data_IF_140203622080
#
_entry.id   IF_140203622080
#
_cell.length_a   1.000
_cell.length_b   1.000
_cell.length_c   1.000
_cell.angle_alpha   90.00
_cell.angle_beta   90.00
_cell.angle_gamma   90.00
#
_symmetry.space_group_name_H-M   'P 1'
#
loop_
_entity.id
_entity.type
_entity.pdbx_description
1 polymer ?
#
# COMPACT_ATOMS: atom_id res chain seq x y z
N UNK A 1 9.72 -5.22 -18.96
CA UNK A 1 8.99 -5.56 -17.64
C UNK A 1 8.94 -6.82 -17.98
N UNK A 2 9.97 -8.27 -16.68
CA UNK A 2 9.47 -8.93 -16.64
C UNK A 2 8.70 -9.53 -15.34
N UNK A 3 8.12 -11.06 -15.69
CA UNK A 3 7.26 -11.46 -14.32
C UNK A 3 7.74 -13.13 -14.27
N UNK A 4 8.48 -13.35 -13.14
CA UNK A 4 8.26 -14.35 -13.00
C UNK A 4 8.13 -15.29 -11.69
N UNK A 5 7.10 -16.76 -11.81
CA UNK A 5 6.88 -17.11 -10.75
C UNK A 5 8.69 -18.62 -10.22
N UNK A 6 8.59 -18.41 -9.44
CA UNK A 6 9.56 -19.75 -8.75
C UNK A 6 8.75 -19.95 -7.98
N UNK A 7 8.90 -21.75 -8.60
CA UNK A 7 8.52 -22.77 -7.35
C UNK A 7 9.70 -22.80 -6.86
N UNK A 8 9.82 -23.42 -5.45
CA UNK A 8 11.00 -23.50 -4.90
C UNK A 8 11.92 -24.27 -4.96
N UNK A 9 12.92 -24.96 -4.77
CA UNK A 9 14.12 -26.27 -4.66
C UNK A 9 14.49 -26.37 -2.50
N UNK A 10 13.97 -27.75 -2.73
CA UNK A 10 14.48 -28.07 -1.10
C UNK A 10 13.92 -27.51 -0.03
N UNK A 11 14.77 -26.38 0.32
CA UNK A 11 14.17 -25.50 1.55
C UNK A 11 13.00 -24.76 1.54
N UNK A 12 12.25 -24.09 0.39
CA UNK A 12 11.33 -23.65 0.08
C UNK A 12 9.87 -24.44 -0.68
N UNK A 13 10.30 -25.76 -0.26
CA UNK A 13 8.95 -26.96 -0.73
C UNK A 13 7.53 -26.01 -0.47
N UNK A 14 7.69 -25.00 0.92
CA UNK A 14 6.41 -24.38 1.19
C UNK A 14 5.75 -23.21 0.83
N UNK A 15 6.45 -22.87 0.07
CA UNK A 15 6.89 -21.35 -0.72
C UNK A 15 6.28 -21.32 -2.36
N UNK A 16 5.62 -20.10 -2.52
CA UNK A 16 5.49 -19.53 -3.87
C UNK A 16 5.84 -18.29 -4.14
N UNK A 17 6.82 -17.95 -4.63
CA UNK A 17 7.62 -16.45 -4.91
C UNK A 17 6.71 -16.35 -6.45
N UNK A 18 6.45 -14.91 -5.92
CA UNK A 18 5.92 -14.15 -7.35
C UNK A 18 6.55 -12.83 -7.51
N UNK A 19 7.37 -12.74 -8.74
CA UNK A 19 8.72 -11.62 -8.43
C UNK A 19 8.13 -11.07 -10.26
N UNK A 20 7.53 -9.64 -10.14
CA UNK A 20 7.65 -8.57 -11.13
C UNK A 20 8.98 -7.49 -10.79
N UNK A 21 9.59 -7.77 -12.18
CA UNK A 21 11.03 -6.98 -12.27
C UNK A 21 10.70 -5.95 -13.15
N UNK A 22 11.38 -4.55 -13.02
CA UNK A 22 11.27 -3.51 -13.94
C UNK A 22 12.85 -3.19 -13.89
N UNK A 23 13.68 -3.31 -14.41
CA UNK A 23 15.16 -3.13 -14.51
C UNK A 23 15.85 -2.32 -15.75
N UNK A 24 15.67 -1.17 -15.87
CA UNK A 24 16.07 -0.03 -16.41
C UNK A 24 17.29 -0.42 -17.30
N UNK A 25 18.33 -0.04 -18.73
CA UNK A 25 19.31 -0.06 -18.85
C UNK A 25 20.19 0.74 -17.94
N UNK A 26 19.32 2.04 -17.28
CA UNK A 26 20.12 2.99 -16.47
C UNK A 26 19.12 3.33 -15.73
N UNK A 27 19.36 3.55 -13.98
CA UNK A 27 18.32 4.40 -12.99
C UNK A 27 18.09 3.26 -12.21
N UNK A 28 17.25 3.15 -11.54
CA UNK A 28 16.60 1.99 -10.62
C UNK A 28 15.71 1.21 -11.17
N UNK A 29 16.24 0.14 -10.31
CA UNK A 29 15.44 -1.08 -11.11
C UNK A 29 14.27 -1.29 -9.18
N UNK A 30 13.37 -1.81 -9.97
CA UNK A 30 11.93 -1.62 -9.18
C UNK A 30 11.87 -3.81 -9.12
N UNK A 31 11.67 -3.84 -8.11
CA UNK A 31 11.25 -5.56 -7.76
C UNK A 31 9.55 -5.29 -6.98
N UNK A 32 8.62 -5.84 -7.22
CA UNK A 32 7.54 -6.32 -6.58
C UNK A 32 7.51 -7.99 -6.51
N UNK A 33 7.84 -7.98 -4.58
CA UNK A 33 8.07 -9.34 -4.58
C UNK A 33 6.70 -9.98 -3.59
N UNK A 34 5.91 -11.24 -4.02
CA UNK A 34 4.64 -11.66 -2.94
C UNK A 34 5.31 -13.11 -2.81
N UNK A 35 5.34 -13.45 -1.36
CA UNK A 35 5.49 -14.36 -1.18
C UNK A 35 3.92 -14.96 -0.56
N UNK A 36 3.75 -16.47 -0.57
CA UNK A 36 3.08 -17.03 -0.16
C UNK A 36 3.38 -18.11 0.14
N UNK A 37 2.91 -18.63 1.89
CA UNK A 37 3.07 -20.21 2.16
C UNK A 37 2.08 -20.83 1.40
N UNK A 38 2.62 -22.00 1.16
CA UNK A 38 1.39 -22.97 0.64
C UNK A 38 1.11 -24.36 1.60
N UNK A 39 1.63 -24.06 2.79
CA UNK A 39 1.41 -25.18 3.81
C UNK A 39 0.21 -24.65 5.22
N UNK A 40 -1.07 -25.09 5.12
CA UNK A 40 -1.91 -24.16 5.88
C UNK A 40 -1.89 -24.86 7.27
N UNK A 41 -1.48 -26.40 6.97
CA UNK A 41 -1.68 -26.85 8.14
C UNK A 41 -0.20 -26.68 9.35
N UNK A 42 0.91 -26.09 9.11
CA UNK A 42 1.92 -25.82 9.90
C UNK A 42 1.45 -24.76 10.72
N UNK A 43 1.72 -24.33 12.16
CA UNK A 43 1.68 -23.81 13.12
C UNK A 43 2.02 -21.94 12.45
N UNK A 44 1.67 -21.07 12.92
CA UNK A 44 2.09 -19.69 12.55
C UNK A 44 3.54 -19.57 12.54
N UNK A 45 3.96 -19.96 13.45
CA UNK A 45 5.68 -19.93 13.63
C UNK A 45 6.40 -20.31 12.67
N UNK A 46 5.99 -21.75 12.21
CA UNK A 46 6.77 -22.57 11.23
C UNK A 46 6.53 -21.58 9.71
N UNK A 47 4.90 -21.58 9.60
CA UNK A 47 4.97 -20.25 8.57
C UNK A 47 5.58 -18.92 8.22
N UNK A 48 5.76 -18.53 9.37
CA UNK A 48 6.77 -17.41 9.64
C UNK A 48 8.51 -17.62 9.17
N UNK A 49 8.95 -18.30 9.89
CA UNK A 49 9.95 -18.94 9.92
C UNK A 49 10.50 -19.36 8.39
N UNK A 50 9.42 -19.91 7.35
CA UNK A 50 9.14 -20.68 6.16
C UNK A 50 9.63 -19.38 5.15
N UNK A 51 8.60 -18.56 5.93
CA UNK A 51 8.52 -17.04 5.12
C UNK A 51 9.41 -16.06 5.00
N UNK A 52 9.92 -16.05 6.21
CA UNK A 52 11.31 -15.00 6.84
C UNK A 52 12.46 -15.48 5.69
N UNK A 53 12.77 -17.03 6.12
CA UNK A 53 14.01 -17.63 5.25
C UNK A 53 13.73 -17.44 3.76
N UNK A 54 12.34 -17.76 3.03
CA UNK A 54 12.25 -17.76 1.58
C UNK A 54 12.92 -15.91 1.13
N UNK A 55 12.19 -14.92 1.83
CA UNK A 55 12.40 -13.57 1.74
C UNK A 55 14.12 -13.38 1.69
N UNK A 56 14.55 -13.58 2.88
CA UNK A 56 16.51 -13.48 2.97
C UNK A 56 17.06 -14.52 1.94
N UNK A 57 16.69 -15.68 2.05
CA UNK A 57 17.31 -16.28 0.56
C UNK A 57 17.24 -15.91 -1.04
N UNK A 58 15.99 -14.85 -1.63
CA UNK A 58 15.52 -13.75 -2.21
C UNK A 58 16.82 -12.86 -2.35
N UNK A 59 16.71 -12.11 -1.05
CA UNK A 59 17.98 -11.44 -0.94
C UNK A 59 19.45 -11.67 -1.61
N UNK A 60 19.65 -13.03 -0.80
CA UNK A 60 21.37 -13.07 -0.98
C UNK A 60 21.62 -13.76 -2.46
N UNK A 61 20.12 -14.36 -3.18
CA UNK A 61 20.93 -15.16 -4.61
C UNK A 61 20.18 -14.12 -5.47
N UNK A 62 18.54 -13.87 -5.74
CA UNK A 62 18.04 -13.26 -6.96
C UNK A 62 18.09 -11.91 -7.00
N UNK A 63 18.01 -11.13 -5.74
CA UNK A 63 17.76 -9.61 -5.55
C UNK A 63 18.93 -8.74 -5.01
N UNK A 64 20.35 -9.97 -5.26
CA UNK A 64 21.41 -9.07 -4.67
C UNK A 64 21.58 -7.74 -4.71
N UNK A 65 21.56 -6.72 -4.18
CA UNK A 65 21.96 -5.56 -3.61
C UNK A 65 20.51 -4.38 -3.56
N UNK A 66 19.20 -5.03 -3.97
CA UNK A 66 17.95 -4.53 -3.70
C UNK A 66 17.95 -4.40 -1.90
N UNK A 67 17.10 -3.52 -1.74
CA UNK A 67 16.86 -3.07 -0.60
C UNK A 67 15.01 -2.96 -0.33
N UNK A 68 14.81 -3.38 0.44
CA UNK A 68 12.90 -3.13 0.89
C UNK A 68 12.97 -1.62 0.79
N UNK A 69 12.00 -1.16 0.00
CA UNK A 69 11.51 -0.23 0.25
C UNK A 69 10.35 0.16 1.31
N UNK A 70 9.35 -0.68 1.22
CA UNK A 70 7.81 -0.94 1.70
C UNK A 70 7.54 -2.53 1.62
N UNK A 71 6.89 -3.00 2.89
CA UNK A 71 6.68 -4.48 3.47
C UNK A 71 5.28 -4.78 3.53
N UNK A 72 4.36 -5.18 2.97
CA UNK A 72 3.31 -5.05 4.05
C UNK A 72 2.84 -6.92 3.88
N UNK A 73 2.80 -7.08 5.48
CA UNK A 73 2.41 -8.98 6.16
C UNK A 73 1.19 -8.32 6.17
N UNK A 74 0.28 -9.75 5.37
CA UNK A 74 -1.46 -10.27 5.76
C UNK A 74 -1.06 -11.69 6.50
N UNK A 75 -2.43 -10.97 7.62
CA UNK A 75 -2.35 -11.91 8.73
C UNK A 75 -3.62 -12.33 9.01
N UNK A 76 -4.03 -14.04 9.22
CA UNK A 76 -5.25 -14.73 9.08
C UNK A 76 -5.97 -14.11 10.71
N UNK A 77 -4.49 -13.91 11.27
CA UNK A 77 -5.13 -13.08 13.10
C UNK A 77 -4.14 -12.37 13.83
N UNK A 78 -4.43 -11.11 13.55
CA UNK A 78 -3.60 -10.04 13.42
C UNK A 78 -3.54 -9.88 15.08
N UNK A 79 -4.56 -9.98 15.93
CA UNK A 79 -4.52 -9.70 17.55
C UNK A 79 -3.77 -10.94 18.22
N UNK A 80 -3.62 -12.27 17.58
CA UNK A 80 -2.32 -13.44 18.12
C UNK A 80 -0.97 -13.49 17.48
N UNK A 81 -1.11 -12.70 16.36
CA UNK A 81 0.37 -12.76 15.18
C UNK A 81 1.38 -12.16 15.18
N UNK A 82 0.60 -10.40 15.61
CA UNK A 82 1.51 -8.97 14.91
C UNK A 82 2.59 -9.44 16.23
N UNK A 83 2.34 -9.69 17.52
CA UNK A 83 3.46 -9.25 18.41
C UNK A 83 4.42 -10.39 18.10
N UNK A 84 3.71 -11.51 17.88
CA UNK A 84 4.97 -12.52 17.50
C UNK A 84 6.01 -11.77 16.37
N UNK A 85 5.26 -11.09 14.80
CA UNK A 85 6.04 -10.63 13.95
C UNK A 85 6.79 -9.60 14.42
N UNK A 86 6.16 -8.46 15.39
CA UNK A 86 7.60 -7.60 15.46
C UNK A 86 9.00 -7.63 16.51
N UNK A 87 8.34 -9.44 16.88
CA UNK A 87 9.85 -9.43 17.66
C UNK A 87 10.79 -10.49 16.78
N UNK A 88 10.44 -10.80 15.75
CA UNK A 88 11.11 -11.49 14.29
C UNK A 88 11.93 -10.36 13.56
N UNK A 89 10.82 -9.47 13.61
CA UNK A 89 11.20 -8.53 12.09
C UNK A 89 10.73 -6.86 12.62
N UNK A 90 12.18 -6.62 12.77
CA UNK A 90 12.19 -4.89 13.26
C UNK A 90 12.11 -4.20 12.50
N UNK A 91 11.09 -4.03 11.44
CA UNK A 91 11.41 -3.20 10.36
C UNK A 91 11.15 -2.19 10.54
N UNK A 92 10.56 -1.18 11.40
CA UNK A 92 10.30 0.21 11.61
C UNK A 92 11.67 1.34 11.60
N UNK A 93 12.89 0.55 11.43
CA UNK A 93 14.10 1.45 10.90
C UNK A 93 14.70 0.96 9.98
N UNK A 94 14.45 -0.45 8.92
CA UNK A 94 14.73 -1.15 7.76
C UNK A 94 14.01 -0.73 6.48
N UNK A 95 12.73 -0.22 6.87
CA UNK A 95 11.56 -0.14 5.60
C UNK A 95 10.36 0.42 6.30
N UNK A 96 9.83 1.14 5.21
CA UNK A 96 8.29 1.24 5.96
C UNK A 96 7.51 -0.28 5.69
N UNK A 97 6.85 -0.09 6.90
CA UNK A 97 5.79 -1.09 7.14
C UNK A 97 4.83 -1.22 7.35
N UNK A 98 3.86 -2.52 6.52
CA UNK A 98 2.63 -2.24 6.97
C UNK A 98 2.20 -3.76 7.66
N UNK A 99 0.88 -4.19 8.66
CA UNK A 99 0.55 -5.07 9.14
C UNK A 99 -0.78 -5.09 9.50
N UNK A 100 -1.23 -5.82 8.34
CA UNK A 100 -3.20 -5.80 8.46
C UNK A 100 -3.43 -7.38 8.82
N UNK A 101 -4.51 -7.20 9.08
CA UNK A 101 -5.26 -8.73 9.20
C UNK A 101 -6.37 -8.89 7.60
N UNK A 102 -5.78 -9.60 6.95
CA UNK A 102 -6.17 -9.79 5.27
C UNK A 102 -5.84 -11.10 5.08
N UNK A 103 -6.63 -12.28 6.26
CA UNK A 103 -6.52 -13.90 5.79
C UNK A 103 -6.23 -14.46 4.43
N UNK A 104 -4.69 -14.82 4.33
CA UNK A 104 -4.61 -15.49 2.55
C UNK A 104 -5.54 -16.24 2.20
N UNK A 105 -6.23 -16.13 0.60
CA UNK A 105 -7.37 -17.03 0.35
C UNK A 105 -6.97 -18.19 -0.04
N UNK A 106 -5.36 -18.67 0.61
CA UNK A 106 -5.07 -20.15 0.59
C UNK A 106 -5.23 -21.34 1.71
N UNK A 107 -5.67 -20.39 2.86
CA UNK A 107 -6.21 -20.60 4.12
C UNK A 107 -4.76 -20.71 4.92
N UNK A 108 -3.35 -20.38 4.44
CA UNK A 108 -2.12 -19.95 5.50
C UNK A 108 -2.57 -18.92 6.15
N UNK A 109 -1.54 -18.85 7.00
CA UNK A 109 -1.68 -18.05 8.51
C UNK A 109 -1.03 -16.66 8.29
N UNK A 110 0.14 -16.27 6.92
CA UNK A 110 0.46 -15.78 6.67
C UNK A 110 1.08 -15.51 5.37
N UNK A 111 0.99 -14.09 4.59
CA UNK A 111 1.70 -13.99 3.68
C UNK A 111 2.39 -12.61 3.30
N UNK A 112 3.24 -12.21 2.81
CA UNK A 112 4.17 -11.07 2.61
C UNK A 112 4.16 -10.77 0.94
N UNK A 113 3.99 -9.27 0.71
CA UNK A 113 4.26 -8.57 -0.22
C UNK A 113 5.40 -7.73 0.00
N UNK A 114 6.40 -7.33 -0.76
CA UNK A 114 7.84 -6.23 -0.82
C UNK A 114 7.44 -5.58 -1.83
N UNK A 115 8.23 -4.54 -1.55
CA UNK A 115 8.84 -3.65 -2.89
C UNK A 115 9.96 -3.52 -2.51
N UNK A 116 10.76 -3.40 -3.74
CA UNK A 116 12.76 -3.25 -3.94
C UNK A 116 12.57 -2.54 -4.85
N UNK A 117 13.71 -1.81 -4.35
CA UNK A 117 14.65 -1.06 -5.48
C UNK A 117 15.78 -1.02 -5.21
N UNK A 118 16.68 -0.92 -6.18
CA UNK A 118 18.29 -0.92 -5.95
C UNK A 118 18.60 0.75 -6.47
N UNK A 119 19.72 0.74 -6.71
CA UNK A 119 20.41 2.08 -6.68
C UNK A 119 20.02 3.36 -5.69
N UNK A 120 19.76 2.94 -4.63
CA UNK A 120 19.08 3.93 -3.75
C UNK A 120 19.50 4.46 -2.67
N UNK A 121 19.48 5.46 -1.76
CA UNK A 121 19.97 5.48 -0.87
C UNK A 121 18.33 5.84 0.23
N UNK A 122 18.07 4.86 1.41
CA UNK A 122 17.15 5.01 2.37
C UNK A 122 17.58 5.17 3.79
N UNK A 123 16.54 5.84 4.28
CA UNK A 123 16.93 6.23 5.75
C UNK A 123 14.86 6.60 6.60
N UNK A 124 15.20 5.87 7.89
CA UNK A 124 14.21 6.05 8.41
C UNK A 124 14.08 7.45 8.96
N UNK A 125 12.57 8.53 9.21
CA UNK A 125 12.62 9.68 9.35
C UNK A 125 12.49 10.04 10.80
N UNK A 126 12.32 10.82 11.61
CA UNK A 126 11.63 10.81 12.80
C UNK A 126 10.29 11.09 12.77
N UNK A 127 9.76 11.85 11.95
CA UNK A 127 8.50 11.71 11.44
C UNK A 127 7.77 10.52 11.60
N UNK A 128 8.08 8.94 11.40
CA UNK A 128 7.91 8.05 11.35
C UNK A 128 7.79 7.14 9.34
N UNK A 129 8.33 8.10 9.00
CA UNK A 129 7.81 8.19 7.49
C UNK A 129 9.73 7.41 7.02
N UNK A 130 9.13 6.37 6.10
CA UNK A 130 10.37 6.21 6.00
C UNK A 130 11.37 6.65 4.12
N UNK A 131 12.03 7.47 3.77
CA UNK A 131 12.47 8.10 2.69
C UNK A 131 13.61 7.05 1.80
N UNK A 132 13.13 7.17 0.51
CA UNK A 132 13.84 6.61 -0.52
C UNK A 132 14.63 7.80 -1.42
N UNK A 133 15.68 8.07 -1.77
CA UNK A 133 16.31 8.72 -2.36
C UNK A 133 16.75 8.19 -3.54
N UNK A 134 16.68 9.11 -4.77
CA UNK A 134 17.45 9.06 -6.03
C UNK A 134 17.37 10.02 -6.81
N UNK A 135 18.64 10.39 -7.45
CA UNK A 135 18.53 11.57 -8.10
C UNK A 135 17.93 12.83 -7.30
N UNK A 136 17.14 13.75 -8.02
CA UNK A 136 16.38 14.97 -7.46
C UNK A 136 15.17 14.14 -6.66
N UNK A 137 14.76 12.91 -6.30
CA UNK A 137 13.66 12.74 -5.97
C UNK A 137 13.63 12.49 -4.67
N UNK A 138 12.92 12.13 -3.70
CA UNK A 138 12.67 12.08 -2.52
C UNK A 138 11.14 11.02 -1.91
N UNK A 139 10.93 9.78 -2.10
CA UNK A 139 9.82 9.36 -2.04
C UNK A 139 9.51 8.93 -0.80
N UNK A 140 8.64 9.30 0.01
CA UNK A 140 8.14 9.43 1.19
C UNK A 140 6.95 7.93 1.39
N UNK A 141 7.07 6.99 2.56
CA UNK A 141 6.21 5.61 2.60
C UNK A 141 6.07 6.28 3.89
N UNK A 142 4.74 5.23 4.02
CA UNK A 142 4.28 5.44 5.58
C UNK A 142 3.43 3.77 5.14
N UNK A 143 3.68 3.45 6.87
CA UNK A 143 3.14 2.17 6.68
C UNK A 143 2.30 2.48 8.46
N UNK A 144 1.10 1.48 8.31
CA UNK A 144 0.12 1.25 9.42
C UNK A 144 0.00 2.25 10.50
N UNK A 145 -0.14 3.28 10.19
CA UNK A 145 -0.46 4.74 10.69
C UNK A 145 -2.07 4.17 11.08
N UNK A 146 -2.22 4.48 12.39
CA UNK A 146 -3.17 4.09 13.20
C UNK A 146 -3.24 4.87 14.56
N UNK A 147 -4.84 5.08 15.26
CA UNK A 147 -4.82 5.92 16.16
C UNK A 147 -6.39 4.94 16.89
N UNK A 148 -6.93 5.65 18.03
CA UNK A 148 -7.83 5.28 19.08
C UNK A 148 -8.69 6.06 19.07
N UNK A 149 -9.16 7.08 18.33
CA UNK A 149 -9.91 8.07 18.29
C UNK A 149 -11.23 7.09 18.40
N UNK A 150 -12.54 8.25 18.57
CA UNK A 150 -13.71 7.42 18.89
C UNK A 150 -14.59 6.87 17.83
N UNK A 151 -14.04 7.05 16.53
CA UNK A 151 -15.16 6.51 15.67
C UNK A 151 -14.10 6.70 14.31
N UNK A 152 -14.73 5.92 13.06
CA UNK A 152 -13.83 6.19 11.92
C UNK A 152 -13.91 7.52 11.64
N UNK A 153 -14.85 8.20 11.10
CA UNK A 153 -14.54 9.78 11.26
C UNK A 153 -13.31 9.96 11.86
N UNK A 154 -13.34 10.45 12.69
CA UNK A 154 -11.88 11.04 13.84
C UNK A 154 -10.78 10.37 13.63
N UNK A 155 -10.99 8.95 13.66
CA UNK A 155 -9.50 8.01 13.13
C UNK A 155 -9.20 8.58 11.86
N UNK A 156 -9.70 8.54 11.09
CA UNK A 156 -9.71 9.00 9.50
C UNK A 156 -8.85 10.49 9.51
N UNK A 157 -9.57 11.62 10.24
CA UNK A 157 -9.35 13.12 9.79
C UNK A 157 -7.79 13.52 10.89
N UNK A 158 -7.77 12.50 12.26
CA UNK A 158 -6.74 12.51 12.60
C UNK A 158 -5.59 11.55 11.52
N UNK A 159 -5.74 10.97 11.04
CA UNK A 159 -4.76 10.19 10.67
C UNK A 159 -3.91 10.61 9.43
N UNK A 160 -5.33 11.55 8.70
CA UNK A 160 -4.75 12.66 7.08
C UNK A 160 -4.28 14.24 8.17
N UNK A 161 -4.82 14.04 8.95
CA UNK A 161 -3.75 15.78 9.72
C UNK A 161 -2.44 15.35 10.12
N UNK A 162 -2.23 14.45 10.67
CA UNK A 162 -1.05 13.62 11.04
C UNK A 162 0.17 14.12 9.64
N UNK A 163 -0.14 13.08 8.87
CA UNK A 163 0.27 12.78 8.01
C UNK A 163 0.63 14.12 7.14
N UNK A 164 -0.62 15.07 6.56
CA UNK A 164 -0.22 16.29 6.54
C UNK A 164 0.95 16.94 7.15
N UNK A 165 0.76 16.90 8.56
CA UNK A 165 2.09 17.66 9.40
C UNK A 165 3.25 16.96 9.09
N UNK A 166 3.54 15.64 8.91
CA UNK A 166 4.67 15.07 8.59
C UNK A 166 5.12 15.45 7.33
N UNK A 167 4.43 15.62 6.02
CA UNK A 167 4.70 15.63 4.78
C UNK A 167 5.12 17.58 4.89
N UNK A 168 4.51 18.27 5.84
CA UNK A 168 5.11 19.75 6.00
C UNK A 168 6.29 19.64 6.37
N UNK A 169 6.61 19.00 7.61
CA UNK A 169 7.74 18.64 8.09
C UNK A 169 8.97 18.55 7.21
N UNK A 170 8.72 17.72 6.48
CA UNK A 170 9.68 17.53 4.79
C UNK A 170 9.82 18.17 4.15
N UNK A 171 8.81 19.52 3.34
CA UNK A 171 8.59 20.47 2.90
C UNK A 171 8.08 19.91 2.01
N UNK A 172 6.94 19.16 1.87
CA UNK A 172 6.01 18.72 1.29
C UNK A 172 4.31 19.37 1.26
N UNK A 173 3.26 18.92 0.85
CA UNK A 173 2.34 19.28 0.56
C UNK A 173 1.30 18.13 0.18
N UNK A 174 -0.35 17.82 0.69
CA UNK A 174 -0.40 16.98 0.51
C UNK A 174 -1.33 16.63 -0.99
N UNK A 175 -1.38 17.81 -1.25
CA UNK A 175 -2.27 17.95 -2.53
C UNK A 175 -0.70 18.12 -3.65
N UNK A 176 0.35 18.37 -3.89
CA UNK A 176 0.97 18.61 -4.58
C UNK A 176 2.04 17.27 -4.61
N UNK A 177 2.12 16.36 -3.51
CA UNK A 177 3.26 15.36 -3.28
C UNK A 177 2.87 14.04 -3.10
N UNK A 178 1.33 14.16 -2.36
CA UNK A 178 0.91 12.60 -1.80
C UNK A 178 0.43 11.96 -3.46
N UNK A 179 0.94 10.80 -3.70
CA UNK A 179 0.46 10.07 -4.52
C UNK A 179 -0.24 8.74 -4.88
N UNK A 180 -0.26 8.52 -3.44
CA UNK A 180 -1.13 6.98 -3.24
C UNK A 180 -1.38 6.86 -1.56
N UNK A 181 -2.80 6.28 -1.21
CA UNK A 181 -3.28 6.40 0.19
C UNK A 181 -3.79 4.61 0.03
N UNK A 182 -3.73 4.24 1.20
CA UNK A 182 -4.46 2.86 1.30
C UNK A 182 -5.25 3.22 2.60
N UNK A 183 -6.75 2.53 2.73
CA UNK A 183 -6.93 3.05 3.64
C UNK A 183 -7.74 1.17 4.26
N UNK A 184 -7.12 0.48 5.39
CA UNK A 184 -7.53 -1.03 6.11
C UNK A 184 -8.76 -0.04 6.82
N UNK A 185 -9.75 -1.13 6.65
CA UNK A 185 -11.01 -0.47 7.44
C UNK A 185 -11.58 -1.82 7.84
N UNK A 186 -11.67 -1.93 9.69
CA UNK A 186 -12.36 -2.60 9.99
C UNK A 186 -14.09 -2.76 9.98
N UNK A 187 -14.63 -3.75 9.59
CA UNK A 187 -16.07 -3.81 9.40
C UNK A 187 -16.34 -2.47 8.11
N UNK A 188 -15.85 -2.89 6.91
CA UNK A 188 -15.84 -1.74 5.98
C UNK A 188 -17.03 -1.42 5.39
N UNK A 189 -18.50 -2.05 6.06
CA UNK A 189 -19.95 -1.60 5.17
C UNK A 189 -20.77 -0.47 6.83
N UNK A 190 -20.00 -0.83 8.02
CA UNK A 190 -20.18 0.04 8.83
C UNK A 190 -19.41 1.14 8.63
N UNK A 191 -17.58 1.11 8.95
CA UNK A 191 -17.14 2.21 9.23
C UNK A 191 -16.45 3.18 8.21
N UNK A 192 -16.71 2.58 6.38
CA UNK A 192 -16.33 3.36 5.34
C UNK A 192 -16.78 4.79 5.14
N UNK A 193 -17.73 5.07 5.72
CA UNK A 193 -19.06 6.30 5.56
C UNK A 193 -18.35 7.18 6.48
N UNK A 194 -17.46 6.83 7.41
CA UNK A 194 -16.64 8.30 8.57
C UNK A 194 -15.46 8.51 7.91
N UNK A 195 -15.04 7.34 7.24
CA UNK A 195 -13.72 7.56 6.27
C UNK A 195 -14.22 8.35 5.33
N UNK A 196 -14.94 8.27 4.42
CA UNK A 196 -15.00 9.43 3.12
C UNK A 196 -15.76 10.52 3.40
N UNK A 197 -16.61 10.46 4.79
CA UNK A 197 -16.61 12.24 5.11
C UNK A 197 -15.54 12.70 5.30
N UNK A 198 -14.80 12.70 6.72
CA UNK A 198 -13.52 12.85 6.96
C UNK A 198 -12.31 13.54 6.08
N UNK A 199 -12.34 12.70 5.22
CA UNK A 199 -11.42 12.52 3.75
C UNK A 199 -12.02 13.25 3.05
N UNK A 200 -13.14 13.61 3.03
CA UNK A 200 -13.70 14.74 1.76
C UNK A 200 -13.73 15.94 2.77
N UNK A 201 -13.48 16.19 3.93
CA UNK A 201 -13.65 17.53 4.38
C UNK A 201 -12.10 17.94 4.86
N UNK A 202 -11.36 17.00 5.33
CA UNK A 202 -10.00 17.26 4.92
C UNK A 202 -9.06 17.90 3.20
N UNK A 203 -9.94 16.95 2.47
CA UNK A 203 -9.29 17.42 0.99
C UNK A 203 -9.79 18.51 1.08
N UNK A 204 -11.04 18.95 0.87
CA UNK A 204 -11.45 20.72 0.75
C UNK A 204 -10.49 21.82 1.07
N UNK A 205 -9.80 21.19 2.32
CA UNK A 205 -8.96 22.55 3.06
C UNK A 205 -7.64 22.04 2.34
N UNK A 206 -7.45 20.76 1.68
CA UNK A 206 -6.30 21.32 1.02
C UNK A 206 -5.81 21.37 -0.44
N UNK A 207 -7.02 22.17 -0.69
CA UNK A 207 -7.31 22.37 -2.15
C UNK A 207 -7.14 20.96 -3.29
N UNK A 208 -7.99 19.91 -2.94
CA UNK A 208 -8.30 18.86 -3.44
C UNK A 208 -9.62 18.80 -3.74
N UNK A 209 -10.37 19.03 -4.69
CA UNK A 209 -11.25 19.16 -5.36
C UNK A 209 -11.50 18.90 -6.70
N UNK A 210 -13.17 18.75 -7.56
CA UNK A 210 -12.98 17.93 -8.38
C UNK A 210 -13.00 19.33 -9.57
N UNK A 211 -12.21 20.46 -9.35
CA UNK A 211 -11.91 21.37 -9.96
C UNK A 211 -9.89 21.34 -10.39
N UNK A 212 -9.73 20.57 -9.42
CA UNK A 212 -8.44 20.42 -9.00
C UNK A 212 -8.04 18.87 -9.46
N UNK A 213 -7.83 18.18 -8.61
CA UNK A 213 -8.08 16.99 -8.77
C UNK A 213 -8.03 16.01 -6.95
N UNK A 214 -7.75 14.21 -7.02
CA UNK A 214 -7.52 14.04 -5.91
C UNK A 214 -6.63 13.20 -6.20
N UNK A 215 -6.48 12.10 -4.89
CA UNK A 215 -5.42 11.40 -4.79
C UNK A 215 -5.49 10.03 -5.29
N UNK A 216 -4.91 9.17 -6.25
CA UNK A 216 -5.25 7.61 -5.97
C UNK A 216 -5.48 6.93 -4.89
N UNK A 217 -6.15 6.07 -4.36
CA UNK A 217 -6.70 5.53 -3.03
C UNK A 217 -7.27 4.52 -3.40
N UNK A 218 -7.59 3.71 -1.98
CA UNK A 218 -8.56 2.24 -2.07
C UNK A 218 -8.73 2.45 -0.49
N UNK A 219 -9.78 1.76 -0.40
CA UNK A 219 -10.67 1.82 0.93
C UNK A 219 -11.22 0.49 0.98
N UNK A 220 -10.45 -0.59 1.69
CA UNK A 220 -10.86 -2.06 1.82
C UNK A 220 -10.76 -2.93 2.85
N UNK A 221 -11.22 -3.50 2.95
CA UNK A 221 -11.40 -4.55 4.28
C UNK A 221 -10.09 -5.20 4.99
N UNK A 222 -9.93 -4.42 5.92
CA UNK A 222 -8.96 -5.31 6.73
C UNK A 222 -8.77 -4.87 8.03
N UNK A 223 -8.35 -5.19 9.37
CA UNK A 223 -8.09 -5.09 10.79
C UNK A 223 -7.04 -4.71 11.43
N UNK A 224 -6.20 -4.09 12.39
CA UNK A 224 -5.41 -4.24 13.05
C UNK A 224 -5.43 -4.62 14.20
N UNK A 225 -4.38 -5.42 14.62
CA UNK A 225 -4.34 -6.30 15.95
C UNK A 225 -5.00 -5.83 17.07
N UNK A 226 -4.72 -4.88 17.23
CA UNK A 226 -5.75 -4.06 18.34
C UNK A 226 -7.28 -3.61 17.79
N UNK A 227 -8.00 -4.24 18.17
CA UNK A 227 -9.56 -3.83 17.83
C UNK A 227 -10.11 -2.39 18.29
N UNK A 228 -9.45 -1.45 18.96
CA UNK A 228 -9.81 -0.17 18.88
C UNK A 228 -9.55 0.56 17.40
N UNK A 229 -8.23 0.20 16.64
CA UNK A 229 -8.01 0.66 15.95
C UNK A 229 -9.04 0.19 14.79
N UNK A 230 -9.86 1.35 14.06
CA UNK A 230 -10.57 0.88 13.50
C UNK A 230 -10.55 1.24 11.63
N UNK A 231 -9.72 2.14 11.40
CA UNK A 231 -8.97 2.70 10.09
C UNK A 231 -7.38 2.77 10.51
N UNK A 232 -6.76 2.00 9.51
CA UNK A 232 -5.29 1.91 9.55
C UNK A 232 -4.65 2.67 8.42
N UNK A 233 -3.81 3.36 8.09
CA UNK A 233 -3.17 4.14 7.03
C UNK A 233 -1.95 3.83 6.40
N UNK A 234 -2.00 3.40 5.21
CA UNK A 234 -0.50 3.26 4.54
C UNK A 234 -0.47 4.43 2.97
N UNK A 235 0.66 5.27 2.94
CA UNK A 235 0.57 6.25 2.28
C UNK A 235 1.85 6.13 1.59
N UNK A 236 2.27 7.25 -0.15
CA UNK A 236 2.83 6.91 -0.36
C UNK A 236 3.55 8.67 -1.18
N UNK A 237 4.11 9.18 -0.88
CA UNK A 237 4.77 10.87 -1.74
C UNK A 237 6.18 11.13 -2.28
N UNK A 238 6.37 11.68 -3.16
CA UNK A 238 7.18 12.32 -3.88
C UNK A 238 7.44 14.15 -3.70
N UNK A 239 8.84 14.29 -3.10
CA UNK A 239 9.06 15.05 -3.19
C UNK A 239 10.57 15.47 -4.32
N UNK A 240 10.83 16.83 -4.83
CA UNK A 240 11.64 17.28 -5.99
C UNK A 240 10.64 16.87 -7.00
N UNK A 241 9.68 16.33 -6.77
CA UNK A 241 8.93 16.54 -8.78
C UNK A 241 7.81 17.69 -8.84
N UNK A 242 7.56 18.23 -10.22
CA UNK A 242 7.15 19.04 -10.53
C UNK A 242 6.02 18.53 -11.28
N UNK A 243 4.44 19.32 -10.87
CA UNK A 243 3.17 19.00 -11.16
C UNK A 243 2.72 18.26 -12.73
N UNK A 244 3.65 18.46 -13.56
CA UNK A 244 3.28 18.08 -15.03
C UNK A 244 4.15 16.60 -15.17
N UNK A 245 5.03 15.95 -14.05
CA UNK A 245 5.11 14.85 -13.94
C UNK A 245 4.30 14.11 -12.92
N UNK A 246 3.06 14.39 -12.85
CA UNK A 246 2.01 13.71 -12.16
C UNK A 246 0.48 13.84 -13.16
N UNK A 247 0.04 12.64 -13.69
CA UNK A 247 -1.18 12.83 -14.80
C UNK A 247 -1.81 11.96 -13.72
N UNK A 248 -3.16 12.39 -14.01
CA UNK A 248 -4.33 11.72 -13.09
C UNK A 248 -5.18 10.27 -14.39
N UNK A 249 -5.54 9.42 -13.97
CA UNK A 249 -5.94 8.45 -15.15
C UNK A 249 -7.47 8.68 -14.66
N UNK A 250 -8.16 8.84 -16.00
CA UNK A 250 -10.12 8.57 -15.87
C UNK A 250 -10.06 7.61 -17.04
N UNK A 251 -11.43 6.96 -16.79
CA UNK A 251 -11.50 6.02 -17.83
C UNK A 251 -13.45 6.61 -17.96
N UNK A 252 -13.10 7.40 -18.78
CA UNK A 252 -15.17 8.32 -18.78
C UNK A 252 -16.02 7.15 -19.39
N UNK A 253 -15.52 6.56 -20.62
CA UNK A 253 -16.12 5.90 -21.16
C UNK A 253 -16.37 4.31 -20.49
N UNK A 254 -15.98 4.03 -19.11
CA UNK A 254 -16.52 2.81 -18.61
C UNK A 254 -16.37 3.14 -16.85
N UNK A 255 -15.71 4.25 -16.51
CA UNK A 255 -16.37 4.66 -14.87
C UNK A 255 -16.66 5.82 -15.01
N UNK A 256 -17.65 6.38 -13.60
CA UNK A 256 -17.59 7.63 -13.47
C UNK A 256 -17.03 8.52 -12.99
N UNK A 257 -16.83 9.45 -12.94
CA UNK A 257 -16.22 10.44 -12.04
C UNK A 257 -16.57 9.91 -10.49
N UNK A 258 -15.51 10.25 -9.58
CA UNK A 258 -15.66 9.59 -8.09
C UNK A 258 -16.68 10.48 -7.39
N UNK A 259 -16.43 12.03 -7.73
CA UNK A 259 -17.70 13.26 -6.67
C UNK A 259 -19.04 12.58 -6.76
N UNK A 260 -19.00 12.33 -8.34
CA UNK A 260 -20.54 12.00 -9.02
C UNK A 260 -21.38 11.07 -7.88
N UNK A 261 -20.51 10.37 -6.95
CA UNK A 261 -21.72 9.88 -6.09
C UNK A 261 -20.73 9.99 -4.36
N UNK A 262 -19.90 10.82 -4.52
CA UNK A 262 -19.64 11.87 -2.70
C UNK A 262 -18.62 11.29 -2.27
N UNK A 263 -17.47 10.59 -3.23
CA UNK A 263 -16.00 10.24 -2.80
C UNK A 263 -15.33 10.95 -3.34
N UNK A 264 -13.83 11.23 -2.78
CA UNK A 264 -13.19 11.97 -2.95
C UNK A 264 -11.41 11.05 -3.47
N UNK A 265 -11.46 10.77 -4.61
CA UNK A 265 -10.31 9.92 -5.37
C UNK A 265 -9.80 9.98 -6.49
N UNK A 266 -8.63 9.87 -7.20
CA UNK A 266 -8.42 9.20 -8.56
C UNK A 266 -8.91 7.72 -9.03
N UNK A 267 -9.34 7.49 -10.48
CA UNK A 267 -8.97 5.95 -10.35
C UNK A 267 -7.75 5.20 -10.80
N UNK A 268 -6.70 6.56 -10.96
CA UNK A 268 -5.45 6.07 -10.63
C UNK A 268 -4.42 7.72 -10.99
N UNK A 269 -3.40 7.34 -10.82
CA UNK A 269 -2.42 8.45 -10.61
C UNK A 269 -1.00 7.46 -11.24
N UNK A 270 -0.57 8.23 -12.30
CA UNK A 270 0.81 7.76 -12.75
C UNK A 270 2.13 9.40 -12.66
N UNK A 271 3.36 8.62 -12.12
CA UNK A 271 4.05 9.63 -12.15
C UNK A 271 5.17 9.27 -13.26
N UNK A 272 5.29 10.26 -14.05
CA UNK A 272 6.93 10.22 -14.86
C UNK A 272 8.28 10.91 -13.90
N UNK A 273 9.08 9.49 -13.82
CA UNK A 273 10.79 10.14 -13.56
C UNK A 273 11.80 10.65 -14.57
N UNK A 274 10.82 10.50 -15.74
CA UNK A 274 11.83 10.24 -16.77
C UNK A 274 12.39 9.30 -17.72
N UNK A 275 12.91 8.63 -16.43
CA UNK A 275 13.24 6.72 -16.79
C UNK A 275 12.47 5.65 -16.61
N UNK A 276 11.47 6.73 -16.21
CA UNK A 276 10.62 4.87 -15.53
C UNK A 276 9.04 5.95 -15.39
N UNK A 277 7.78 5.17 -15.85
CA UNK A 277 6.59 5.61 -15.33
C UNK A 277 6.10 4.72 -13.95
N UNK A 278 5.61 5.23 -13.02
CA UNK A 278 4.80 4.42 -11.76
C UNK A 278 4.00 4.46 -11.76
N UNK A 279 2.90 3.16 -11.72
CA UNK A 279 0.95 3.54 -12.14
C UNK A 279 0.43 3.01 -11.24
N UNK A 280 0.12 3.99 -10.43
CA UNK A 280 -0.92 3.47 -9.00
C UNK A 280 -2.77 3.32 -9.66
N UNK A 281 -3.32 2.59 -9.18
CA UNK A 281 -4.41 2.59 -9.99
C UNK A 281 -5.64 1.92 -8.26
N UNK A 282 -6.62 3.04 -8.08
CA UNK A 282 -7.13 2.84 -7.51
C UNK A 282 -7.97 1.61 -6.93
N UNK A 283 -8.88 1.07 -5.92
CA UNK A 283 -9.62 0.12 -5.85
C UNK A 283 -11.29 0.53 -6.48
N UNK A 284 -11.22 -0.72 -7.47
CA UNK A 284 -13.06 0.10 -7.93
C UNK A 284 -13.62 -1.07 -7.91
N UNK A 285 -14.89 -0.76 -7.51
CA UNK A 285 -16.22 -1.72 -7.63
C UNK A 285 -16.55 -2.11 -9.47
N UNK A 286 -17.29 -3.19 -9.13
CA UNK A 286 -17.76 -3.50 -10.81
C UNK A 286 -18.98 -2.75 -11.08
N UNK A 287 -18.58 -1.44 -11.04
CA UNK A 287 -20.12 -0.57 -11.95
C UNK A 287 -19.35 0.07 -13.18
N UNK A 288 -20.03 0.77 -13.92
CA UNK A 288 -20.03 1.43 -15.25
C UNK A 288 -19.70 2.27 -15.20
N UNK A 289 -19.70 3.36 -16.31
CA UNK A 289 -19.85 4.85 -16.42
C UNK A 289 -21.06 5.55 -16.08
N UNK A 290 -21.77 5.08 -15.55
CA UNK A 290 -23.76 5.48 -15.04
C UNK A 290 -23.15 4.95 -13.66
N UNK A 291 -22.49 4.73 -12.76
CA UNK A 291 -22.35 4.39 -11.23
C UNK A 291 -23.07 3.07 -11.18
N UNK A 292 -24.01 2.36 -12.48
CA UNK A 292 -24.68 0.91 -12.06
C UNK A 292 -23.49 -0.01 -11.53
N UNK A 293 -23.71 -0.63 -10.62
CA UNK A 293 -23.59 -2.19 -10.08
C UNK A 293 -23.48 -2.76 -11.94
N UNK A 294 -22.69 -3.11 -11.78
CA UNK A 294 -22.49 -4.69 -13.15
C UNK A 294 -22.34 -5.72 -12.73
N UNK A 295 -22.90 -7.13 -13.81
CA UNK A 295 -22.44 -8.63 -13.15
C UNK A 295 -23.33 -8.86 -11.57
N UNK A 296 -24.20 -8.36 -11.28
CA UNK A 296 -24.50 -8.49 -9.59
C UNK A 296 -24.62 -10.13 -9.33
N UNK A 297 -24.21 -10.86 -8.71
CA UNK A 297 -24.14 -11.95 -7.86
C UNK A 297 -22.86 -12.86 -8.90
N UNK A 298 -22.39 -12.48 -9.90
CA UNK A 298 -21.42 -13.06 -10.54
C UNK A 298 -20.02 -12.50 -10.18
N UNK A 299 -19.71 -13.11 -8.76
CA UNK A 299 -17.90 -13.01 -9.09
C UNK A 299 -16.85 -12.95 -9.79
N UNK A 300 -17.10 -13.55 -10.54
CA UNK A 300 -15.92 -14.14 -11.63
C UNK A 300 -16.07 -12.95 -12.92
N UNK A 301 -16.93 -12.28 -12.96
CA UNK A 301 -17.30 -11.30 -13.90
C UNK A 301 -16.90 -9.73 -13.33
N UNK A 302 -16.68 -9.56 -11.68
CA UNK A 302 -16.96 -8.58 -11.44
C UNK A 302 -15.23 -8.53 -10.60
N UNK A 303 -14.90 -9.14 -10.63
CA UNK A 303 -12.92 -9.62 -10.86
C UNK A 303 -12.58 -9.81 -11.86
#
# INVERSE_FOLDING_TARGET
>A
MSHKQLRNHKSQENTLVEISRFEPAEGVAEYHVMIHVTQPSLTYQEQLDTLLDTYYQLLENELKGAVAVFKRYFLSDAANQADWLAVQVPESSVCACSIVEQPPLNGTKIALWVYLQSGVQCRALESGLFEVSHGAYRHLWGGSACNRAANSEYQTRLLLNDYILQLIAQGGHLAENCIRTWFFVQNVDVNYAGVVKARNEVFVTQGLTPQTHYIASTGIGGRHADTQVLIQMDTYAVLGIRQEQIHYLYAPTHLNPTYEYGVSFERGTYVDYGDRRQVFISGTASINHRGEVVYPGDIRKQT
#
